data_IF_558117815768
#
_entry.id   IF_558117815768
#
_cell.length_a   1.000
_cell.length_b   1.000
_cell.length_c   1.000
_cell.angle_alpha   90.00
_cell.angle_beta   90.00
_cell.angle_gamma   90.00
#
_symmetry.space_group_name_H-M   'P 1'
#
loop_
_entity.id
_entity.type
_entity.pdbx_description
1 polymer ?
#
# COMPACT_ATOMS: atom_id res chain seq x y z
N UNK A 1 -11.87 30.28 -41.62
CA UNK A 1 -11.15 29.50 -41.21
C UNK A 1 -10.26 29.83 -39.94
N UNK A 2 -10.86 28.34 -38.63
CA UNK A 2 -11.18 28.39 -37.47
C UNK A 2 -9.48 28.07 -37.13
N UNK A 3 -8.76 28.44 -36.36
CA UNK A 3 -7.23 28.04 -35.97
C UNK A 3 -7.85 26.88 -35.16
N UNK A 4 -7.01 25.58 -35.72
CA UNK A 4 -6.95 24.69 -34.57
C UNK A 4 -5.83 24.89 -33.71
N UNK A 5 -6.35 24.77 -32.53
CA UNK A 5 -5.75 24.92 -31.13
C UNK A 5 -4.96 23.46 -31.10
N UNK A 6 -3.59 23.70 -31.22
CA UNK A 6 -2.40 22.50 -31.15
C UNK A 6 -2.26 22.54 -29.50
N UNK A 7 -3.28 21.53 -29.57
CA UNK A 7 -2.56 20.67 -27.99
C UNK A 7 -1.43 20.60 -27.43
N UNK A 8 -0.23 21.35 -27.15
CA UNK A 8 0.99 20.79 -27.20
C UNK A 8 1.07 19.67 -26.54
N UNK A 9 1.88 18.47 -26.86
CA UNK A 9 1.90 17.48 -26.05
C UNK A 9 3.28 17.92 -25.29
N UNK A 10 3.21 17.72 -23.91
CA UNK A 10 4.31 18.02 -23.13
C UNK A 10 5.09 17.45 -23.35
N UNK A 11 5.80 17.19 -24.35
CA UNK A 11 7.29 16.51 -24.06
C UNK A 11 8.05 17.00 -23.17
N UNK A 12 8.43 15.80 -22.56
CA UNK A 12 9.36 15.79 -21.36
C UNK A 12 10.69 17.12 -21.13
N UNK A 13 10.23 17.64 -20.14
CA UNK A 13 11.27 18.98 -20.95
C UNK A 13 12.16 19.53 -19.05
N UNK A 14 13.88 19.26 -19.11
CA UNK A 14 14.53 19.02 -18.27
C UNK A 14 14.34 21.12 -17.94
N UNK A 15 13.54 20.85 -16.45
CA UNK A 15 13.71 22.16 -16.14
C UNK A 15 14.37 22.83 -14.88
N UNK A 16 14.79 24.18 -14.69
CA UNK A 16 15.87 24.64 -14.04
C UNK A 16 14.89 24.67 -12.28
N UNK A 17 15.47 24.57 -11.24
CA UNK A 17 14.91 24.82 -10.11
C UNK A 17 13.75 26.41 -9.90
N UNK A 18 14.80 27.29 -10.85
CA UNK A 18 14.06 28.78 -10.85
C UNK A 18 12.44 28.65 -11.94
N UNK A 19 12.54 27.30 -12.68
CA UNK A 19 11.59 27.17 -13.91
C UNK A 19 10.50 26.50 -13.06
N UNK A 20 10.99 25.63 -12.30
CA UNK A 20 9.78 25.06 -11.34
C UNK A 20 9.57 25.76 -10.53
N UNK A 21 9.86 26.54 -9.91
CA UNK A 21 9.36 27.63 -8.69
C UNK A 21 8.58 28.48 -9.47
N UNK A 22 8.49 29.49 -10.72
CA UNK A 22 8.02 30.06 -11.46
C UNK A 22 6.34 29.53 -12.37
N UNK A 23 6.56 27.98 -12.13
CA UNK A 23 5.30 27.38 -12.55
C UNK A 23 4.32 27.05 -11.57
N UNK A 24 4.55 27.52 -10.30
CA UNK A 24 4.02 26.89 -9.37
C UNK A 24 4.97 25.95 -7.80
N UNK A 25 5.28 25.77 -6.76
CA UNK A 25 6.30 24.90 -6.59
C UNK A 25 5.05 23.86 -6.04
N UNK A 26 5.50 23.06 -6.09
CA UNK A 26 4.71 21.32 -6.48
C UNK A 26 4.20 21.42 -5.15
N UNK A 27 2.82 20.97 -4.91
CA UNK A 27 2.40 21.45 -3.05
C UNK A 27 2.33 20.05 -3.22
N UNK A 28 2.82 19.34 -2.20
CA UNK A 28 3.54 18.01 -1.60
C UNK A 28 2.10 17.04 -1.17
N UNK A 29 1.97 15.99 -2.10
CA UNK A 29 0.67 15.36 -2.27
C UNK A 29 -0.03 15.08 -0.82
N UNK A 30 -1.33 14.96 -0.87
CA UNK A 30 -1.61 15.10 0.36
C UNK A 30 -1.10 13.63 1.59
N UNK A 31 -1.44 13.58 2.33
CA UNK A 31 -1.53 12.28 3.58
C UNK A 31 -2.44 11.36 3.54
N UNK A 32 -2.50 10.15 2.80
CA UNK A 32 -4.17 9.50 3.32
C UNK A 32 -3.89 8.76 4.49
N UNK A 33 -2.50 8.79 5.04
CA UNK A 33 -2.70 8.25 6.59
C UNK A 33 -1.50 9.15 7.20
N UNK A 34 -2.32 9.90 8.16
CA UNK A 34 -1.72 10.20 9.01
C UNK A 34 -0.66 10.16 9.71
N UNK A 35 0.82 10.88 10.31
CA UNK A 35 1.49 12.00 9.91
C UNK A 35 2.34 11.88 8.68
N UNK A 36 1.94 11.48 7.64
CA UNK A 36 2.96 11.42 6.28
C UNK A 36 3.15 10.15 6.22
N UNK A 37 2.25 9.01 6.74
CA UNK A 37 2.87 7.38 6.83
C UNK A 37 2.57 7.48 5.15
N UNK A 38 1.54 7.27 4.78
CA UNK A 38 1.14 6.66 3.53
C UNK A 38 0.64 8.72 3.06
N UNK A 39 1.70 8.79 1.73
CA UNK A 39 1.29 9.97 0.81
C UNK A 39 0.62 9.65 -0.39
N UNK A 40 0.10 10.93 -0.79
CA UNK A 40 -0.92 10.00 -2.17
C UNK A 40 0.02 9.43 -3.31
N UNK A 41 -0.06 8.69 -4.18
CA UNK A 41 0.60 8.29 -4.83
C UNK A 41 1.77 7.37 -4.51
N UNK A 42 2.39 7.43 -2.77
CA UNK A 42 3.07 7.17 -2.76
C UNK A 42 2.98 5.30 -2.43
N UNK A 43 3.86 4.51 -1.59
CA UNK A 43 4.05 2.35 -1.37
C UNK A 43 4.33 3.08 0.14
N UNK A 44 3.22 1.88 0.74
CA UNK A 44 4.08 1.79 2.15
C UNK A 44 3.70 0.04 2.14
N UNK A 45 5.07 -0.53 2.64
CA UNK A 45 5.30 -1.72 2.81
C UNK A 45 4.99 -1.51 4.07
N UNK A 46 3.50 -3.12 4.16
CA UNK A 46 3.57 -3.87 5.76
C UNK A 46 4.28 -5.49 5.95
N UNK A 47 5.66 -5.28 6.40
CA UNK A 47 6.50 -6.38 6.53
C UNK A 47 6.44 -7.20 7.95
N UNK A 48 6.90 -8.23 7.87
CA UNK A 48 6.73 -9.07 9.04
C UNK A 48 6.89 -10.52 8.77
N UNK A 49 7.16 -11.42 10.29
CA UNK A 49 6.95 -13.01 9.81
C UNK A 49 5.91 -13.19 9.76
N UNK A 50 5.15 -14.54 9.18
CA UNK A 50 4.32 -15.28 9.25
C UNK A 50 3.07 -15.45 10.11
N UNK A 51 2.07 -15.19 10.04
CA UNK A 51 0.94 -15.44 11.50
C UNK A 51 1.08 -13.82 12.60
N UNK A 52 1.35 -13.03 12.39
CA UNK A 52 1.50 -11.90 13.51
C UNK A 52 0.80 -11.08 12.75
N UNK A 53 -0.51 -11.54 12.11
CA UNK A 53 -1.68 -10.00 12.12
C UNK A 53 -1.59 -9.01 10.91
N UNK A 54 -0.37 -9.15 9.79
CA UNK A 54 -0.10 -7.99 8.86
C UNK A 54 -1.57 -8.14 8.09
N UNK A 55 -2.07 -9.14 7.65
CA UNK A 55 -3.25 -8.85 6.51
C UNK A 55 -4.53 -8.86 7.50
N UNK A 56 -4.56 -8.86 8.60
CA UNK A 56 -5.74 -8.13 9.66
C UNK A 56 -5.57 -6.89 9.85
N UNK A 57 -4.57 -6.34 10.38
CA UNK A 57 -4.23 -4.84 9.92
C UNK A 57 -4.29 -4.25 8.56
N UNK A 58 -3.46 -4.71 7.81
CA UNK A 58 -3.84 -4.36 6.43
C UNK A 58 -5.82 -3.89 6.34
N UNK A 59 -6.42 -5.13 6.52
CA UNK A 59 -7.75 -4.92 5.96
C UNK A 59 -8.47 -4.32 6.95
N UNK A 60 -8.18 -3.48 8.16
CA UNK A 60 -8.39 -2.46 8.73
C UNK A 60 -8.05 -1.55 8.83
N UNK A 61 -6.80 -1.14 8.42
CA UNK A 61 -6.41 0.00 7.54
C UNK A 61 -7.21 0.05 5.99
N UNK A 62 -7.75 -0.51 5.31
CA UNK A 62 -8.26 -0.26 4.08
C UNK A 62 -9.75 -0.14 4.82
N UNK A 63 -10.07 -0.51 5.53
CA UNK A 63 -11.69 -0.23 5.98
C UNK A 63 -11.45 1.31 6.41
N UNK A 64 -10.63 1.57 7.52
CA UNK A 64 -9.94 3.21 7.80
C UNK A 64 -10.52 3.89 6.69
N UNK A 65 -9.42 3.66 5.70
CA UNK A 65 -9.27 4.33 4.64
C UNK A 65 -10.52 4.48 3.73
N UNK A 66 -11.01 3.28 3.36
CA UNK A 66 -12.71 3.70 2.81
C UNK A 66 -13.84 4.57 3.56
N UNK A 67 -13.47 4.48 5.26
CA UNK A 67 -14.63 5.05 5.73
C UNK A 67 -13.98 6.70 6.19
N UNK A 68 -12.81 6.85 5.76
CA UNK A 68 -12.58 8.34 6.85
C UNK A 68 -12.24 8.21 7.94
N UNK A 69 -11.38 6.98 8.54
CA UNK A 69 -11.92 6.66 10.15
C UNK A 69 -10.31 6.59 11.16
N UNK A 70 -10.37 7.23 12.58
CA UNK A 70 -9.24 7.50 13.23
C UNK A 70 -8.97 6.06 13.84
N UNK A 71 -9.55 5.49 13.25
CA UNK A 71 -9.99 3.91 14.60
C UNK A 71 -8.78 2.95 14.19
N UNK A 72 -8.16 2.73 13.54
CA UNK A 72 -6.51 1.86 13.81
C UNK A 72 -5.51 2.27 14.55
N UNK A 73 -5.94 3.99 15.10
CA UNK A 73 -4.81 4.82 15.99
C UNK A 73 -3.58 5.33 15.00
N UNK A 74 -4.41 5.62 13.52
CA UNK A 74 -3.77 6.66 12.14
C UNK A 74 -4.53 7.18 12.03
N UNK A 75 -4.55 8.69 12.42
CA UNK A 75 -5.71 9.17 11.22
C UNK A 75 -5.56 9.16 9.62
N UNK A 76 -6.97 9.26 9.46
CA UNK A 76 -7.29 8.88 8.39
C UNK A 76 -8.38 10.16 7.57
N UNK A 77 -7.97 11.40 7.21
CA UNK A 77 -8.22 12.39 7.55
C UNK A 77 -9.52 12.31 6.39
N UNK A 78 -9.62 11.64 4.93
CA UNK A 78 -11.15 11.79 4.36
C UNK A 78 -11.11 10.21 3.66
N UNK A 79 -12.56 10.21 3.33
CA UNK A 79 -12.46 8.69 2.71
C UNK A 79 -11.81 8.89 1.36
N UNK A 80 -11.54 7.39 1.73
CA UNK A 80 -10.64 6.94 0.16
C UNK A 80 -11.28 5.53 -0.81
N UNK A 81 -11.32 5.56 -1.74
CA UNK A 81 -11.81 4.52 -2.75
C UNK A 81 -10.70 3.34 -2.32
N UNK A 82 -10.23 2.52 -1.80
CA UNK A 82 -9.25 1.36 -1.89
C UNK A 82 -9.93 0.22 -2.76
N UNK A 83 -9.41 -0.37 -3.19
CA UNK A 83 -9.03 -1.46 -4.03
C UNK A 83 -8.19 -2.95 -3.30
N UNK A 84 -8.81 -3.68 -2.93
CA UNK A 84 -8.36 -4.94 -1.95
C UNK A 84 -7.71 -6.01 -3.48
N UNK A 85 -6.30 -6.27 -3.40
CA UNK A 85 -6.33 -7.23 -4.56
C UNK A 85 -5.40 -8.67 -2.84
N UNK A 86 -7.00 -9.13 -2.71
CA UNK A 86 -6.20 -10.13 -1.75
C UNK A 86 -6.26 -11.90 -2.06
N UNK A 87 -4.90 -12.47 -2.21
CA UNK A 87 -4.49 -13.56 -3.10
C UNK A 87 -4.80 -14.90 -2.16
N UNK A 88 -4.92 -15.05 -0.65
CA UNK A 88 -4.44 -16.35 0.35
C UNK A 88 -6.04 -16.68 0.57
N UNK A 89 -6.91 -16.07 0.64
CA UNK A 89 -8.34 -16.80 1.27
C UNK A 89 -9.50 -16.73 0.29
N UNK A 90 -10.04 -17.52 0.16
CA UNK A 90 -11.25 -17.34 -0.47
C UNK A 90 -12.49 -16.74 0.10
N UNK A 91 -12.67 -16.03 -1.17
CA UNK A 91 -13.62 -15.10 -1.31
C UNK A 91 -14.19 -14.64 -0.07
N UNK A 92 -15.26 -16.25 0.24
CA UNK A 92 -16.53 -15.93 1.12
C UNK A 92 -16.02 -16.16 2.57
N UNK A 93 -14.48 -16.53 2.58
CA UNK A 93 -13.85 -15.91 4.08
C UNK A 93 -13.25 -14.84 4.33
N UNK A 94 -12.91 -14.16 3.08
CA UNK A 94 -12.33 -12.57 3.49
C UNK A 94 -13.70 -11.66 3.52
N UNK A 95 -14.67 -11.92 2.81
CA UNK A 95 -15.94 -10.93 3.23
C UNK A 95 -16.45 -11.40 4.75
N UNK A 96 -16.37 -12.67 5.17
CA UNK A 96 -17.20 -12.68 6.17
C UNK A 96 -16.20 -11.90 7.73
N UNK A 97 -14.83 -12.06 7.42
CA UNK A 97 -13.66 -11.16 8.29
C UNK A 97 -13.96 -9.78 8.02
N UNK A 98 -14.17 -9.22 6.69
CA UNK A 98 -14.64 -7.77 6.58
C UNK A 98 -15.54 -7.37 7.17
N UNK A 99 -16.83 -8.34 7.33
CA UNK A 99 -18.05 -7.98 7.74
C UNK A 99 -17.59 -7.94 9.09
N UNK A 100 -17.22 -8.74 9.59
CA UNK A 100 -16.90 -8.53 11.47
C UNK A 100 -16.54 -7.25 12.18
N UNK A 101 -15.27 -7.03 10.66
CA UNK A 101 -14.15 -5.71 11.04
C UNK A 101 -15.24 -4.43 11.24
N UNK A 102 -15.94 -4.33 10.16
CA UNK A 102 -16.85 -3.25 9.62
C UNK A 102 -18.18 -2.69 10.30
N UNK A 103 -18.07 -3.67 11.10
CA UNK A 103 -19.63 -3.32 12.23
C UNK A 103 -19.54 -1.92 13.10
N UNK A 104 -18.24 -1.71 13.26
CA UNK A 104 -17.82 -0.20 13.85
C UNK A 104 -17.73 0.82 13.35
N UNK A 105 -18.12 0.68 11.79
CA UNK A 105 -17.43 1.68 10.97
C UNK A 105 -19.42 1.82 10.02
N UNK A 106 -19.31 3.03 9.80
CA UNK A 106 -20.51 3.25 8.86
C UNK A 106 -20.59 3.19 7.80
N UNK A 107 -21.86 2.78 6.90
CA UNK A 107 -21.98 2.47 5.64
C UNK A 107 -20.85 2.88 4.27
N UNK A 108 -20.75 3.92 4.66
CA UNK A 108 -19.70 4.60 3.62
C UNK A 108 -18.36 4.03 3.03
N UNK A 109 -17.78 2.85 4.24
CA UNK A 109 -17.07 1.70 3.85
C UNK A 109 -17.06 1.16 2.73
N UNK A 110 -18.31 0.84 3.10
CA UNK A 110 -19.16 -0.16 2.19
C UNK A 110 -19.30 0.19 0.46
N UNK A 111 -19.15 1.21 0.18
CA UNK A 111 -18.91 1.73 -0.79
C UNK A 111 -17.57 2.12 -1.43
N UNK A 112 -16.65 2.56 -0.88
CA UNK A 112 -15.38 2.94 -1.09
C UNK A 112 -14.35 1.77 -1.46
N UNK A 113 -14.81 0.35 -0.43
CA UNK A 113 -13.83 -0.98 -0.34
C UNK A 113 -14.15 -1.53 -1.38
N UNK A 114 -13.44 -1.50 -2.10
CA UNK A 114 -13.87 -2.72 -3.30
C UNK A 114 -12.51 -3.39 -3.55
N UNK A 115 -13.08 -4.68 -4.27
CA UNK A 115 -12.46 -5.93 -3.94
C UNK A 115 -12.55 -6.40 -5.18
N UNK A 116 -10.77 -6.66 -5.99
CA UNK A 116 -10.85 -7.52 -6.83
C UNK A 116 -10.37 -9.25 -6.70
N UNK A 117 -12.13 -9.82 -7.06
CA UNK A 117 -12.42 -10.78 -7.30
C UNK A 117 -12.03 -11.54 -8.01
N UNK A 118 -10.94 -11.38 -8.56
CA UNK A 118 -10.21 -12.01 -10.10
C UNK A 118 -9.07 -11.77 -10.17
N UNK A 119 -8.52 -11.18 -8.43
CA UNK A 119 -6.65 -11.13 -8.23
C UNK A 119 -5.70 -12.44 -8.48
N UNK A 120 -6.15 -13.15 -8.26
CA UNK A 120 -5.87 -14.71 -7.88
C UNK A 120 -5.48 -15.52 -9.31
N UNK A 121 -4.10 -15.76 -9.44
CA UNK A 121 -3.47 -16.22 -11.13
C UNK A 121 -3.37 -14.74 -12.01
N UNK A 122 -3.45 -13.66 -11.69
CA UNK A 122 -2.95 -12.68 -12.00
C UNK A 122 -1.27 -12.41 -11.90
N UNK A 123 0.10 -12.52 -12.17
CA UNK A 123 1.29 -12.22 -11.72
C UNK A 123 1.93 -10.62 -12.12
N UNK A 124 2.12 -9.87 -11.46
CA UNK A 124 2.63 -8.68 -11.40
C UNK A 124 4.07 -8.48 -12.49
N UNK A 125 4.57 -9.58 -12.29
CA UNK A 125 5.86 -9.69 -13.38
C UNK A 125 5.24 -10.00 -14.62
N UNK A 126 4.35 -10.45 -15.16
CA UNK A 126 3.91 -10.50 -16.42
C UNK A 126 3.12 -9.38 -17.06
N UNK A 127 3.30 -9.14 -18.07
CA UNK A 127 2.55 -7.88 -19.03
C UNK A 127 0.87 -7.80 -18.49
N UNK A 128 0.42 -9.03 -18.76
CA UNK A 128 -0.61 -9.55 -19.12
C UNK A 128 -1.36 -8.87 -17.70
N UNK A 129 -0.52 -9.81 -16.17
CA UNK A 129 -1.12 -9.20 -14.67
C UNK A 129 -0.93 -7.81 -14.73
N UNK A 130 0.03 -7.06 -15.03
CA UNK A 130 -0.09 -5.53 -14.47
C UNK A 130 -0.90 -4.85 -15.39
N UNK A 131 -1.17 -5.27 -16.18
CA UNK A 131 -2.56 -4.71 -17.38
C UNK A 131 -3.75 -5.30 -16.40
N UNK A 132 -3.94 -6.32 -16.38
CA UNK A 132 -5.45 -6.95 -14.84
C UNK A 132 -5.24 -5.41 -14.09
N UNK A 133 -4.09 -5.53 -12.98
CA UNK A 133 -4.06 -4.50 -11.99
C UNK A 133 -4.76 -3.04 -12.49
N UNK A 134 -3.91 -2.69 -13.72
CA UNK A 134 -4.37 -1.03 -14.24
C UNK A 134 -5.66 -1.25 -14.24
N UNK A 135 -6.62 -2.29 -14.82
CA UNK A 135 -7.54 -1.93 -15.47
C UNK A 135 -8.43 -1.73 -14.09
N UNK A 136 -8.19 -2.78 -13.27
CA UNK A 136 -9.19 -2.94 -12.14
C UNK A 136 -9.28 -1.60 -11.40
N UNK A 137 -7.62 -1.16 -11.20
CA UNK A 137 -7.56 -0.54 -10.59
C UNK A 137 -8.62 1.11 -10.64
N UNK A 138 -8.45 1.35 -12.50
CA UNK A 138 -9.24 2.60 -13.54
C UNK A 138 -10.85 2.56 -13.31
N UNK A 139 -10.70 0.72 -13.23
CA UNK A 139 -12.25 0.64 -13.06
C UNK A 139 -13.05 1.06 -11.54
N UNK A 140 -12.44 0.50 -10.49
CA UNK A 140 -13.00 1.25 -8.94
C UNK A 140 -12.67 2.97 -8.87
N UNK A 141 -12.08 3.17 -10.17
CA UNK A 141 -11.39 4.62 -9.20
C UNK A 141 -10.41 4.69 -8.27
N UNK A 142 -9.59 3.72 -8.08
CA UNK A 142 -8.81 3.13 -6.69
C UNK A 142 -8.06 4.41 -6.49
N UNK A 143 -7.67 5.14 -5.62
CA UNK A 143 -6.81 5.80 -4.74
C UNK A 143 -6.22 5.33 -3.99
N UNK A 144 -6.32 4.17 -3.29
CA UNK A 144 -5.52 3.52 -3.04
C UNK A 144 -5.48 1.98 -3.62
N UNK A 145 -4.50 1.31 -3.78
CA UNK A 145 -4.31 -0.17 -4.51
C UNK A 145 -3.95 -1.51 -3.06
N UNK A 146 -4.18 -2.26 -2.52
CA UNK A 146 -3.94 -3.00 -1.41
C UNK A 146 -3.36 -4.44 -2.22
N UNK A 147 -2.23 -4.92 -1.97
CA UNK A 147 -1.87 -5.80 -2.25
C UNK A 147 -1.65 -6.65 -1.36
N UNK A 148 -2.32 -8.03 -1.03
CA UNK A 148 -1.95 -9.23 0.25
C UNK A 148 -2.08 -10.44 -0.21
N UNK A 149 -1.11 -11.16 0.04
CA UNK A 149 0.32 -10.99 -0.12
C UNK A 149 0.68 -10.52 -1.12
N UNK A 150 1.96 -9.79 -1.15
CA UNK A 150 3.00 -9.50 -2.86
C UNK A 150 3.65 -10.97 -3.29
N UNK A 151 4.00 -11.48 -2.78
CA UNK A 151 4.16 -13.06 -3.28
C UNK A 151 3.91 -14.01 -3.98
N UNK A 152 2.53 -13.63 -3.98
CA UNK A 152 1.49 -14.21 -4.47
C UNK A 152 1.21 -13.43 -5.96
N UNK A 153 2.00 -12.62 -6.18
CA UNK A 153 1.69 -11.91 -7.47
C UNK A 153 2.96 -11.69 -8.07
N UNK A 154 3.98 -12.70 -7.92
CA UNK A 154 4.91 -13.08 -8.48
C UNK A 154 5.53 -14.17 -8.91
N UNK A 155 6.25 -14.57 -9.80
CA UNK A 155 6.96 -15.51 -9.80
C UNK A 155 8.65 -15.59 -9.41
N UNK A 156 8.83 -14.82 -8.82
CA UNK A 156 10.50 -14.14 -9.11
C UNK A 156 11.04 -14.95 -7.62
N UNK A 157 12.42 -15.10 -7.29
CA UNK A 157 13.23 -15.48 -5.93
C UNK A 157 13.72 -14.32 -5.47
N UNK A 158 12.88 -14.64 -4.41
CA UNK A 158 12.78 -12.97 -3.30
C UNK A 158 13.87 -13.14 -2.88
N UNK A 159 14.93 -14.17 -2.90
CA UNK A 159 16.45 -14.26 -2.43
C UNK A 159 17.13 -13.45 -3.16
N UNK A 160 16.42 -12.99 -4.32
CA UNK A 160 17.79 -12.26 -5.71
C UNK A 160 17.54 -11.26 -5.80
N UNK A 161 18.34 -10.23 -5.17
CA UNK A 161 18.35 -8.65 -5.19
C UNK A 161 17.99 -8.18 -6.78
N UNK A 162 18.25 -8.55 -7.83
CA UNK A 162 17.56 -8.31 -9.00
C UNK A 162 16.55 -9.13 -9.17
N UNK A 163 15.62 -9.35 -9.06
CA UNK A 163 14.83 -10.06 -9.34
C UNK A 163 13.55 -9.12 -8.42
N UNK A 164 13.97 -8.92 -7.28
CA UNK A 164 13.26 -7.74 -6.22
C UNK A 164 13.49 -6.64 -6.88
N UNK A 165 14.66 -5.74 -7.44
CA UNK A 165 14.68 -4.78 -7.99
C UNK A 165 13.39 -4.49 -9.43
N UNK A 166 13.67 -5.44 -9.87
CA UNK A 166 12.52 -5.51 -11.24
C UNK A 166 10.68 -5.85 -10.91
N UNK A 167 10.57 -6.05 -9.40
CA UNK A 167 9.46 -6.19 -8.72
C UNK A 167 8.81 -4.77 -8.38
N UNK A 168 9.97 -4.46 -7.62
CA UNK A 168 10.04 -2.88 -7.40
C UNK A 168 9.54 -1.74 -8.42
N UNK A 169 10.67 -2.05 -9.53
CA UNK A 169 9.57 -1.33 -10.64
C UNK A 169 8.63 -1.64 -11.42
N UNK A 170 8.08 -3.01 -10.88
CA UNK A 170 6.56 -2.90 -11.67
C UNK A 170 5.71 -2.28 -10.71
N UNK A 171 6.06 -2.57 -9.51
CA UNK A 171 4.88 -1.86 -8.77
C UNK A 171 5.11 -0.20 -8.51
N UNK A 172 6.63 0.63 -8.89
CA UNK A 172 6.05 1.71 -9.72
C UNK A 172 5.35 2.00 -11.01
N UNK A 173 5.76 1.31 -12.06
CA UNK A 173 4.75 1.13 -13.07
C UNK A 173 3.74 1.13 -13.03
N UNK A 174 3.01 -0.17 -11.44
CA UNK A 174 1.51 0.24 -11.50
C UNK A 174 0.75 1.33 -10.77
N UNK A 175 1.69 2.14 -10.01
CA UNK A 175 1.25 3.20 -9.43
C UNK A 175 1.02 4.36 -10.23
N UNK A 176 1.95 4.82 -11.03
CA UNK A 176 2.81 5.72 -12.32
C UNK A 176 1.24 5.63 -13.41
N UNK A 177 0.80 4.34 -13.70
CA UNK A 177 -0.29 4.11 -14.39
C UNK A 177 -1.23 4.26 -13.57
N UNK A 178 -1.71 4.21 -12.81
CA UNK A 178 -2.86 4.48 -11.80
C UNK A 178 -2.81 5.49 -11.07
N UNK A 179 -1.78 6.70 -10.45
CA UNK A 179 -1.90 7.39 -10.04
C UNK A 179 -2.39 6.72 -8.15
N UNK A 180 -2.03 5.80 -8.61
CA UNK A 180 -3.13 5.36 -6.69
C UNK A 180 -1.72 5.07 -5.57
N UNK A 181 -1.83 5.38 -4.64
CA UNK A 181 -1.05 4.96 -3.50
C UNK A 181 -1.39 3.45 -3.26
N UNK A 182 0.10 2.28 -3.28
CA UNK A 182 0.02 1.28 -2.67
C UNK A 182 0.68 0.58 -1.43
N UNK A 183 -0.18 -0.16 -0.92
CA UNK A 183 -0.11 -0.88 0.45
C UNK A 183 0.27 -2.45 0.18
N UNK A 184 1.29 -2.66 0.40
CA UNK A 184 2.22 -4.36 -0.08
C UNK A 184 2.32 -5.06 1.23
N UNK A 185 1.78 -5.70 1.53
CA UNK A 185 1.93 -7.02 2.49
C UNK A 185 3.06 -7.75 1.82
N UNK A 186 4.71 -7.50 3.07
CA UNK A 186 5.27 -8.50 2.45
C UNK A 186 5.88 -9.55 3.75
N UNK A 187 6.12 -10.89 3.28
CA UNK A 187 6.50 -11.54 4.47
C UNK A 187 8.06 -11.95 4.42
N UNK A 188 8.51 -11.37 5.87
CA UNK A 188 10.29 -11.38 5.62
C UNK A 188 10.09 -12.59 6.91
N UNK A 189 11.24 -12.95 5.87
CA UNK A 189 11.78 -14.10 6.69
C UNK A 189 12.74 -14.21 8.13
N UNK A 190 12.86 -14.77 8.94
CA UNK A 190 12.98 -15.21 10.31
C UNK A 190 14.96 -14.61 10.21
N UNK A 191 15.31 -14.86 9.46
CA UNK A 191 16.72 -14.15 8.72
C UNK A 191 17.43 -12.98 8.16
N UNK A 192 16.48 -12.02 7.87
CA UNK A 192 16.46 -10.93 6.84
C UNK A 192 17.08 -9.47 8.12
N UNK A 193 17.69 -9.85 8.03
CA UNK A 193 17.81 -8.08 9.05
C UNK A 193 17.15 -6.97 8.99
N UNK A 194 16.79 -5.62 9.96
CA UNK A 194 16.06 -4.66 9.60
C UNK A 194 16.98 -3.95 8.46
N UNK A 195 17.92 -4.37 8.47
CA UNK A 195 19.44 -3.07 7.57
C UNK A 195 19.23 -4.14 6.06
N UNK A 196 18.72 -4.72 5.94
CA UNK A 196 18.35 -6.02 4.59
C UNK A 196 17.30 -5.28 4.26
N UNK A 197 15.98 -5.20 4.68
CA UNK A 197 14.88 -4.50 4.13
C UNK A 197 15.21 -3.54 3.96
N UNK A 198 15.86 -2.13 4.59
CA UNK A 198 15.84 -1.24 4.73
C UNK A 198 16.85 -0.69 3.40
N UNK A 199 17.65 -1.53 2.76
CA UNK A 199 18.64 -1.67 1.65
C UNK A 199 17.99 -1.80 0.59
N UNK A 200 16.83 -2.66 0.35
CA UNK A 200 15.99 -3.04 -0.77
C UNK A 200 15.09 -2.12 -1.29
N UNK A 201 14.77 -1.34 -0.04
CA UNK A 201 13.60 -0.13 -0.55
C UNK A 201 14.14 1.00 -0.51
N UNK A 202 15.05 1.51 0.01
CA UNK A 202 15.65 2.66 0.05
C UNK A 202 15.09 3.76 -1.02
N UNK A 203 14.30 4.84 -0.17
CA UNK A 203 14.26 6.12 -1.04
C UNK A 203 12.83 6.37 -1.05
N UNK A 204 12.05 5.81 -1.06
CA UNK A 204 10.60 5.65 -1.41
C UNK A 204 9.47 5.33 -0.54
N UNK A 205 9.77 4.60 0.51
CA UNK A 205 9.08 3.74 1.51
C UNK A 205 8.69 4.58 3.46
N UNK A 206 7.57 4.40 3.42
CA UNK A 206 6.97 4.21 4.81
C UNK A 206 6.87 2.57 4.98
N UNK A 207 7.89 1.90 5.49
CA UNK A 207 7.44 0.52 5.84
C UNK A 207 7.44 0.34 7.35
N UNK A 208 6.16 -0.18 7.82
CA UNK A 208 5.65 -1.04 8.86
C UNK A 208 6.00 -2.27 8.65
N UNK A 209 6.81 -2.77 10.14
CA UNK A 209 7.20 -3.80 10.66
C UNK A 209 6.76 -4.36 11.59
N UNK A 210 5.74 -5.38 11.48
CA UNK A 210 5.35 -6.25 12.79
C UNK A 210 6.39 -6.92 13.22
N UNK A 211 6.49 -7.10 14.48
CA UNK A 211 7.37 -8.60 14.93
C UNK A 211 6.57 -8.77 16.39
N UNK A 212 6.89 -10.56 16.29
CA UNK A 212 6.33 -11.15 17.48
C UNK A 212 7.06 -11.25 19.10
N UNK A 213 8.24 -10.09 18.64
CA UNK A 213 9.76 -10.01 20.22
C UNK A 213 8.51 -9.52 21.33
N UNK A 214 7.76 -10.56 22.32
CA UNK A 214 7.12 -9.79 23.29
C UNK A 214 8.77 -10.05 24.53
N UNK A 215 9.13 -8.84 24.68
CA UNK A 215 10.66 -8.36 25.32
C UNK A 215 10.65 -9.57 26.41
N UNK A 216 11.78 -10.08 27.05
CA UNK A 216 11.91 -10.52 28.28
C UNK A 216 11.74 -9.54 29.77
N UNK A 217 10.72 -9.65 30.16
CA UNK A 217 10.19 -9.19 31.56
C UNK A 217 8.38 -8.49 31.57
N UNK A 218 8.07 -8.90 30.72
CA UNK A 218 6.41 -8.43 31.53
C UNK A 218 5.87 -9.71 31.55
N UNK A 219 5.40 -10.04 32.75
CA UNK A 219 4.76 -10.67 33.43
C UNK A 219 3.27 -10.63 33.32
N UNK A 220 2.13 -11.59 33.01
CA UNK A 220 1.13 -11.32 32.24
C UNK A 220 -0.03 -11.10 33.36
N UNK A 221 -0.57 -9.94 33.30
CA UNK A 221 -1.37 -8.91 34.02
C UNK A 221 -2.20 -9.30 33.16
N UNK A 222 -3.67 -9.75 33.69
CA UNK A 222 -4.45 -10.16 32.94
C UNK A 222 -5.55 -8.95 32.08
N UNK A 223 -5.47 -8.92 31.20
CA UNK A 223 -6.78 -8.02 30.52
C UNK A 223 -6.13 -8.23 29.36
N UNK A 224 -6.38 -8.84 28.25
CA UNK A 224 -6.33 -8.11 26.82
C UNK A 224 -5.55 -6.66 26.16
N UNK A 225 -4.88 -6.47 26.50
CA UNK A 225 -3.91 -5.60 25.81
C UNK A 225 -3.07 -6.18 24.86
N UNK A 226 -3.44 -6.51 23.36
CA UNK A 226 -2.47 -6.96 22.28
C UNK A 226 -1.33 -5.33 22.08
N UNK A 227 -0.44 -5.25 22.92
CA UNK A 227 0.79 -4.35 22.90
C UNK A 227 1.43 -4.91 21.52
N UNK A 228 1.15 -4.55 20.41
CA UNK A 228 1.71 -4.40 19.21
C UNK A 228 3.02 -3.10 19.38
N UNK A 229 4.00 -4.05 19.88
CA UNK A 229 5.10 -3.14 19.38
C UNK A 229 5.27 -2.14 17.96
N UNK A 230 4.64 -1.25 17.93
CA UNK A 230 4.80 -0.72 16.31
C UNK A 230 6.14 -0.01 16.37
N UNK A 231 7.21 0.31 15.65
CA UNK A 231 8.03 1.33 15.68
C UNK A 231 8.33 1.70 14.57
N UNK A 232 8.01 2.62 14.28
CA UNK A 232 8.44 3.95 13.24
C UNK A 232 9.58 3.97 12.60
N UNK A 233 10.25 3.71 11.90
CA UNK A 233 11.27 4.46 11.08
C UNK A 233 11.02 5.17 10.02
N UNK A 234 10.56 6.76 10.20
CA UNK A 234 11.33 7.67 8.96
C UNK A 234 12.70 7.87 9.55
N UNK A 235 13.59 7.72 7.98
CA UNK A 235 14.49 8.07 7.85
C UNK A 235 14.42 10.03 7.25
N UNK A 236 14.96 10.81 7.94
CA UNK A 236 15.22 11.98 7.46
C UNK A 236 16.13 11.17 5.74
N UNK A 237 16.32 11.85 4.77
CA UNK A 237 17.47 12.25 3.71
C UNK A 237 18.30 13.55 4.33
#
# INVERSE_FOLDING_TARGET
MKAIDQQKASTATVLSLAQLLEQQPPTPPPSLVEPGLLPAQGIGFVGGEPKVGKSLLVANLALALAAGSHRIGFPVPTPRRVLVCQFELPLPQFVSRLLVMRRSLGPDADQNLLVDTRATGHLLSAPQGLNHFVVAARAAAAEVIVLDPLYSTHDQDENDTRSMAALCQTLLRLRDATKAALIVVHHIRKSITREEIGSAFRGYLACLTMSSHIGPGARPHRKNQITTGMRWTNHPT
#
